data_IF_359769580274
#
_entry.id   IF_359769580274
#
_cell.length_a   1.000
_cell.length_b   1.000
_cell.length_c   1.000
_cell.angle_alpha   90.00
_cell.angle_beta   90.00
_cell.angle_gamma   90.00
#
_symmetry.space_group_name_H-M   'P 1'
#
loop_
_entity.id
_entity.type
_entity.pdbx_description
1 polymer ?
#
# COMPACT_ATOMS: atom_id res chain seq x y z
N UNK A 1 34.31 15.15 45.47
CA UNK A 1 35.00 13.46 44.52
C UNK A 1 34.59 13.77 43.48
N UNK A 2 34.87 14.49 42.23
CA UNK A 2 34.57 14.25 41.20
C UNK A 2 35.16 13.03 39.94
N UNK A 3 33.95 12.50 39.95
CA UNK A 3 33.97 11.08 38.88
C UNK A 3 34.51 11.96 37.66
N UNK A 4 35.82 10.77 37.24
CA UNK A 4 36.22 11.03 36.37
C UNK A 4 35.53 10.36 34.98
N UNK A 5 34.38 11.24 34.59
CA UNK A 5 34.10 10.49 33.60
C UNK A 5 34.47 9.75 32.10
N UNK A 6 36.13 10.19 32.00
CA UNK A 6 36.79 9.42 31.17
C UNK A 6 37.22 8.07 31.41
N UNK A 7 37.31 7.87 32.72
CA UNK A 7 37.73 6.46 33.20
C UNK A 7 36.97 5.42 33.62
N UNK A 8 35.66 6.08 33.39
CA UNK A 8 34.19 4.97 33.32
C UNK A 8 33.74 4.76 32.13
N UNK A 9 34.29 5.22 30.98
CA UNK A 9 33.63 5.28 29.26
C UNK A 9 34.86 3.90 28.99
N UNK A 10 36.18 4.57 29.92
CA UNK A 10 37.34 3.43 29.00
C UNK A 10 37.09 1.95 29.69
N UNK A 11 36.29 2.05 30.54
CA UNK A 11 36.48 0.31 31.64
C UNK A 11 34.85 0.32 30.99
N UNK A 12 34.00 0.81 30.53
CA UNK A 12 32.85 -0.04 29.75
C UNK A 12 33.43 -0.27 28.61
N UNK A 13 34.37 0.02 27.76
CA UNK A 13 34.67 -0.15 26.18
C UNK A 13 35.53 -1.61 26.49
N UNK A 14 35.06 -2.12 27.38
CA UNK A 14 36.16 -3.61 27.31
C UNK A 14 37.94 -3.12 27.33
N UNK A 15 38.66 -2.05 27.86
CA UNK A 15 39.60 -1.72 27.87
C UNK A 15 40.63 -1.90 28.70
N UNK A 16 41.54 -2.94 28.69
CA UNK A 16 41.89 -3.39 29.98
C UNK A 16 43.72 -3.49 29.17
N UNK A 17 44.38 -3.03 30.00
CA UNK A 17 45.80 -2.93 30.09
C UNK A 17 46.71 -4.11 30.47
N UNK A 18 47.40 -5.18 29.77
CA UNK A 18 48.48 -5.75 29.94
C UNK A 18 48.39 -6.76 29.23
N UNK A 19 49.28 -7.03 27.92
CA UNK A 19 49.64 -8.43 27.76
C UNK A 19 51.10 -8.39 28.35
N UNK A 20 51.14 -10.31 28.65
CA UNK A 20 52.85 -10.46 28.34
C UNK A 20 52.93 -11.96 29.14
N UNK A 21 52.13 -12.64 28.79
CA UNK A 21 53.67 -14.01 29.12
C UNK A 21 53.28 -15.42 28.14
N UNK A 22 54.16 -15.81 27.49
CA UNK A 22 54.26 -17.41 27.13
C UNK A 22 53.75 -18.12 26.73
N UNK A 23 53.86 -18.72 25.48
CA UNK A 23 54.42 -19.51 24.58
C UNK A 23 55.15 -20.57 25.27
N UNK A 24 54.17 -21.91 25.61
CA UNK A 24 54.86 -23.21 25.97
C UNK A 24 54.09 -24.54 25.03
N UNK A 25 54.44 -25.38 24.50
CA UNK A 25 53.95 -26.83 24.96
C UNK A 25 53.40 -27.41 26.16
N UNK A 26 52.40 -28.28 26.23
CA UNK A 26 52.47 -29.40 26.71
C UNK A 26 51.49 -30.19 25.90
N UNK A 27 51.73 -31.37 25.42
CA UNK A 27 50.12 -32.71 25.20
C UNK A 27 50.52 -33.23 26.97
N UNK A 28 49.24 -33.15 26.97
CA UNK A 28 48.59 -34.77 27.96
C UNK A 28 47.69 -35.51 27.28
N UNK A 29 47.85 -36.69 27.34
CA UNK A 29 46.85 -37.47 27.77
C UNK A 29 46.88 -37.59 28.14
N UNK A 30 45.24 -38.19 28.38
CA UNK A 30 44.57 -38.72 29.38
C UNK A 30 43.49 -39.42 29.28
N UNK A 31 43.09 -40.97 29.31
CA UNK A 31 42.09 -41.73 28.87
C UNK A 31 41.34 -41.92 30.13
N UNK A 32 40.40 -41.81 29.55
CA UNK A 32 39.08 -41.90 29.71
C UNK A 32 39.08 -43.33 31.05
N UNK A 33 38.71 -43.05 32.09
CA UNK A 33 37.99 -43.86 32.40
C UNK A 33 36.36 -43.16 33.07
N UNK A 34 35.29 -43.32 32.01
CA UNK A 34 34.15 -44.43 32.20
C UNK A 34 33.18 -43.94 31.45
N UNK A 35 32.96 -44.99 30.27
CA UNK A 35 32.78 -45.49 29.14
C UNK A 35 30.79 -44.82 29.38
N UNK A 36 30.59 -43.93 29.46
CA UNK A 36 29.33 -43.79 29.16
C UNK A 36 28.97 -42.23 28.10
N UNK A 37 28.15 -42.55 26.69
CA UNK A 37 27.81 -42.07 25.72
C UNK A 37 27.11 -41.48 25.95
N UNK A 38 27.23 -40.22 26.10
CA UNK A 38 25.90 -39.36 26.18
C UNK A 38 26.50 -38.57 24.40
N UNK A 39 25.62 -39.42 24.20
CA UNK A 39 25.61 -38.62 22.16
C UNK A 39 25.59 -37.18 22.42
N UNK A 40 26.71 -36.64 22.31
CA UNK A 40 27.32 -34.82 21.80
C UNK A 40 26.24 -35.34 20.33
N UNK A 41 25.33 -34.29 19.82
CA UNK A 41 24.61 -33.64 19.04
C UNK A 41 26.11 -32.95 18.55
N UNK A 42 26.63 -33.90 17.42
CA UNK A 42 27.51 -33.74 16.56
C UNK A 42 27.04 -32.61 15.43
N UNK A 43 27.27 -31.43 15.72
CA UNK A 43 27.36 -31.45 14.05
C UNK A 43 26.70 -30.53 13.35
N UNK A 44 25.36 -30.42 13.52
CA UNK A 44 24.12 -29.23 12.79
C UNK A 44 24.02 -28.55 13.99
N UNK A 45 24.56 -27.88 14.53
CA UNK A 45 24.31 -26.78 15.92
C UNK A 45 24.08 -25.58 15.57
N UNK A 46 22.84 -24.72 15.28
CA UNK A 46 23.28 -23.44 15.27
C UNK A 46 23.52 -22.34 14.10
N UNK A 47 25.01 -22.62 13.28
CA UNK A 47 24.89 -22.40 11.81
C UNK A 47 24.63 -22.96 10.71
N UNK A 48 24.30 -24.30 11.42
CA UNK A 48 23.62 -24.96 9.80
C UNK A 48 21.87 -24.40 9.80
N UNK A 49 21.38 -24.07 10.80
CA UNK A 49 19.69 -24.12 11.14
C UNK A 49 19.83 -22.34 10.78
N UNK A 50 20.42 -21.59 11.28
CA UNK A 50 20.71 -19.90 10.64
C UNK A 50 21.10 -19.81 9.14
N UNK A 51 22.20 -21.15 8.59
CA UNK A 51 22.30 -20.82 7.03
C UNK A 51 20.58 -21.57 6.32
N UNK A 52 20.30 -22.66 6.83
CA UNK A 52 18.71 -22.61 6.35
C UNK A 52 17.11 -21.68 6.01
N UNK A 53 17.83 -20.90 7.72
CA UNK A 53 16.56 -19.44 7.77
C UNK A 53 16.89 -18.67 6.18
N UNK A 54 18.54 -18.58 6.32
CA UNK A 54 18.91 -17.60 5.05
C UNK A 54 18.33 -18.05 3.90
N UNK A 55 18.85 -19.54 3.55
CA UNK A 55 18.25 -19.85 2.54
C UNK A 55 16.87 -19.61 2.24
N UNK A 56 15.93 -20.19 2.74
CA UNK A 56 14.55 -20.69 3.13
C UNK A 56 14.19 -19.14 2.49
N UNK A 57 14.11 -17.95 3.74
CA UNK A 57 13.74 -16.25 3.41
C UNK A 57 14.47 -16.00 2.12
N UNK A 58 15.60 -16.25 1.98
CA UNK A 58 15.91 -15.71 0.69
C UNK A 58 15.54 -15.75 -0.61
N UNK A 59 15.47 -17.29 -0.65
CA UNK A 59 14.61 -17.57 -2.46
C UNK A 59 13.19 -17.21 -2.00
N UNK A 60 12.64 -17.40 -0.69
CA UNK A 60 11.15 -16.63 -0.65
C UNK A 60 10.51 -15.44 -1.24
N UNK A 61 11.74 -14.47 -0.92
CA UNK A 61 11.78 -13.09 -1.24
C UNK A 61 12.07 -12.54 -2.54
N UNK A 62 12.83 -12.97 -3.26
CA UNK A 62 13.52 -13.43 -4.59
C UNK A 62 11.89 -13.91 -5.36
N UNK A 63 11.68 -15.16 -4.80
CA UNK A 63 10.77 -15.95 -5.64
C UNK A 63 9.60 -14.84 -5.87
N UNK A 64 8.79 -13.89 -4.32
CA UNK A 64 7.94 -13.14 -4.56
C UNK A 64 8.32 -11.92 -5.09
N UNK A 65 9.18 -10.81 -4.96
CA UNK A 65 9.67 -9.83 -5.53
C UNK A 65 9.83 -9.97 -7.24
N UNK A 66 10.17 -11.13 -7.56
CA UNK A 66 9.98 -11.34 -9.19
C UNK A 66 8.93 -12.01 -9.65
N UNK A 67 7.82 -12.87 -9.06
CA UNK A 67 6.21 -12.76 -9.44
C UNK A 67 5.65 -11.52 -9.00
N UNK A 68 5.73 -10.62 -8.23
CA UNK A 68 5.23 -9.15 -8.01
C UNK A 68 6.10 -8.77 -9.50
N UNK A 69 6.85 -8.47 -9.71
CA UNK A 69 6.93 -7.41 -11.03
C UNK A 69 7.14 -8.50 -12.43
N UNK A 70 6.80 -9.64 -12.55
CA UNK A 70 6.35 -10.33 -13.62
C UNK A 70 4.62 -10.11 -14.18
N UNK A 71 4.06 -9.17 -13.11
CA UNK A 71 2.54 -9.14 -13.40
C UNK A 71 2.66 -8.00 -14.56
N UNK A 72 2.18 -8.42 -15.90
CA UNK A 72 2.70 -7.57 -16.79
C UNK A 72 1.95 -6.40 -17.27
N UNK A 73 1.16 -5.54 -16.49
CA UNK A 73 0.19 -4.22 -16.54
C UNK A 73 0.11 -4.19 -14.88
N UNK A 74 0.10 -3.20 -13.85
CA UNK A 74 0.27 -2.72 -13.14
C UNK A 74 -0.62 -1.32 -13.07
N UNK A 75 -1.85 -1.31 -13.55
CA UNK A 75 -2.70 0.31 -12.67
C UNK A 75 -3.35 -0.49 -11.74
N UNK A 76 -3.38 1.04 -10.51
CA UNK A 76 -3.22 2.56 -10.99
C UNK A 76 -1.52 2.64 -10.29
N UNK A 77 -0.94 3.82 -11.17
CA UNK A 77 0.41 4.08 -10.95
C UNK A 77 1.12 4.18 -9.75
N UNK A 78 0.18 4.61 -8.35
CA UNK A 78 1.05 4.35 -7.22
C UNK A 78 1.34 2.75 -6.75
N UNK A 79 0.43 1.68 -7.54
CA UNK A 79 0.41 0.43 -7.05
C UNK A 79 1.66 -0.49 -7.81
N UNK A 80 2.11 0.29 -8.74
CA UNK A 80 3.40 0.25 -9.83
C UNK A 80 4.95 0.55 -8.98
N UNK A 81 4.73 1.59 -8.38
CA UNK A 81 5.32 2.07 -7.29
C UNK A 81 5.63 1.69 -6.16
N UNK A 82 4.87 1.00 -5.53
CA UNK A 82 4.79 0.25 -4.65
C UNK A 82 5.72 -0.95 -4.70
N UNK A 83 4.98 -1.63 -5.67
CA UNK A 83 5.30 -2.94 -6.28
C UNK A 83 7.26 -2.71 -6.49
N UNK A 84 6.98 -1.65 -7.31
CA UNK A 84 8.73 -1.73 -7.87
C UNK A 84 9.45 -1.41 -6.69
N UNK A 85 9.16 -0.95 -6.32
CA UNK A 85 10.35 -0.13 -5.10
C UNK A 85 10.16 -1.22 -4.22
N UNK A 86 9.24 -2.01 -3.46
CA UNK A 86 9.14 -3.06 -2.72
C UNK A 86 10.16 -4.14 -2.60
N UNK A 87 9.48 -4.28 -4.09
CA UNK A 87 10.33 -5.67 -4.88
C UNK A 87 11.68 -5.33 -5.11
N UNK A 88 12.04 -4.48 -5.16
CA UNK A 88 14.08 -3.50 -5.15
C UNK A 88 14.32 -4.31 -3.94
N UNK A 89 13.46 -3.56 -2.67
CA UNK A 89 14.20 -3.53 -1.42
C UNK A 89 14.41 -5.37 -1.10
N UNK A 90 13.02 -5.83 -1.57
CA UNK A 90 13.39 -7.39 -1.17
C UNK A 90 14.18 -8.43 -2.02
N UNK A 91 14.68 -8.32 -2.99
CA UNK A 91 15.38 -8.40 -3.77
C UNK A 91 16.68 -8.27 -3.19
N UNK A 92 17.18 -7.01 -2.81
CA UNK A 92 18.57 -6.71 -2.33
C UNK A 92 18.28 -7.20 -1.35
N UNK A 93 17.51 -7.61 0.01
CA UNK A 93 17.11 -8.32 1.29
C UNK A 93 17.46 -9.96 0.51
N UNK A 94 16.94 -10.60 0.25
CA UNK A 94 17.28 -11.82 -0.59
C UNK A 94 18.42 -12.53 -0.83
N UNK A 95 18.92 -11.55 -2.13
CA UNK A 95 20.28 -11.75 -2.52
C UNK A 95 21.29 -11.94 -1.43
N UNK A 96 20.84 -10.59 -0.31
CA UNK A 96 22.20 -10.25 0.99
C UNK A 96 22.39 -11.69 1.52
N UNK A 97 20.58 -12.41 2.13
CA UNK A 97 20.59 -13.74 2.51
C UNK A 97 21.45 -14.58 2.28
N UNK A 98 20.75 -15.09 0.81
CA UNK A 98 21.75 -16.26 0.02
C UNK A 98 23.80 -15.63 0.26
N UNK A 99 23.90 -14.70 0.00
CA UNK A 99 25.53 -14.33 -0.20
C UNK A 99 25.89 -14.75 1.40
N UNK A 100 24.92 -14.74 2.56
CA UNK A 100 25.41 -14.72 3.65
C UNK A 100 24.85 -16.58 4.17
N UNK A 101 23.95 -17.08 3.29
CA UNK A 101 24.02 -18.55 3.64
C UNK A 101 25.19 -19.85 2.55
N UNK A 102 25.44 -18.95 1.13
CA UNK A 102 26.11 -19.66 0.34
C UNK A 102 27.64 -19.57 1.18
N UNK A 103 27.94 -18.73 1.93
CA UNK A 103 29.14 -18.42 2.24
C UNK A 103 30.26 -17.70 1.64
N UNK A 104 29.34 -17.07 0.59
CA UNK A 104 30.78 -16.65 -0.80
C UNK A 104 31.78 -15.78 0.16
N UNK A 105 31.08 -15.17 1.44
CA UNK A 105 32.50 -14.34 2.25
C UNK A 105 32.21 -15.44 3.64
N UNK A 106 33.67 -15.74 3.64
CA UNK A 106 34.14 -16.39 4.70
C UNK A 106 34.74 -15.49 6.00
N UNK A 107 33.81 -14.09 6.21
CA UNK A 107 34.48 -13.67 7.32
C UNK A 107 33.24 -12.87 8.20
N UNK A 108 32.77 -13.46 9.03
CA UNK A 108 32.04 -13.01 10.22
C UNK A 108 31.80 -12.06 10.50
N UNK A 109 32.57 -10.86 10.23
CA UNK A 109 32.41 -9.33 10.14
C UNK A 109 31.34 -8.97 9.14
N UNK A 110 31.43 -9.61 7.69
CA UNK A 110 30.86 -9.11 6.57
C UNK A 110 29.50 -9.82 6.58
N UNK A 111 29.59 -11.07 7.51
CA UNK A 111 27.79 -11.64 7.28
C UNK A 111 27.42 -10.72 8.57
N UNK A 112 27.88 -10.05 9.28
CA UNK A 112 27.52 -9.04 10.23
C UNK A 112 27.00 -8.21 9.83
N UNK A 113 27.66 -7.15 8.76
CA UNK A 113 27.73 -5.65 7.98
C UNK A 113 26.33 -6.18 6.87
N UNK A 114 26.37 -7.41 6.37
CA UNK A 114 25.11 -7.94 5.36
C UNK A 114 24.27 -7.75 6.12
N UNK A 115 23.95 -8.43 7.42
CA UNK A 115 22.71 -8.66 8.54
C UNK A 115 22.21 -7.12 8.95
N UNK A 116 23.46 -6.10 8.89
CA UNK A 116 22.79 -4.81 9.65
C UNK A 116 22.43 -4.23 8.39
N UNK A 117 22.86 -4.02 7.16
CA UNK A 117 22.19 -3.91 5.87
C UNK A 117 20.87 -3.78 5.76
N UNK A 118 20.55 -5.97 6.16
CA UNK A 118 19.39 -5.93 5.75
C UNK A 118 18.08 -5.56 6.60
N UNK A 119 18.80 -5.43 8.18
CA UNK A 119 17.70 -4.99 9.03
C UNK A 119 17.42 -3.55 8.65
N UNK A 120 18.76 -2.87 8.22
CA UNK A 120 17.93 -1.27 7.76
C UNK A 120 17.05 -1.42 6.78
N UNK A 121 17.29 -2.02 5.24
CA UNK A 121 16.73 -1.99 4.78
C UNK A 121 15.28 -2.84 4.65
N UNK A 122 14.95 -3.80 5.63
CA UNK A 122 14.05 -3.93 6.95
C UNK A 122 13.09 -3.20 7.23
N UNK A 123 14.17 -2.22 7.98
CA UNK A 123 12.73 -1.25 8.94
C UNK A 123 12.53 0.13 7.74
N UNK A 124 13.50 0.43 6.53
CA UNK A 124 13.03 1.24 5.35
C UNK A 124 11.85 0.71 4.40
N UNK A 125 11.78 -0.53 4.41
CA UNK A 125 10.57 -1.40 3.86
C UNK A 125 9.23 -0.92 4.89
N UNK A 126 9.59 -1.02 5.76
CA UNK A 126 8.21 -0.98 6.85
C UNK A 126 7.89 -0.19 7.43
N UNK A 127 8.43 1.18 7.01
CA UNK A 127 8.50 2.84 7.46
C UNK A 127 7.61 3.06 6.10
N UNK A 128 8.19 2.59 4.73
CA UNK A 128 7.75 3.05 3.15
C UNK A 128 6.32 2.50 3.50
N UNK A 129 6.03 1.16 3.64
CA UNK A 129 4.85 0.37 3.90
C UNK A 129 3.56 1.09 4.31
N UNK A 130 4.36 1.42 5.64
CA UNK A 130 3.47 2.34 6.65
C UNK A 130 2.71 3.81 6.68
N UNK A 131 3.60 4.17 6.08
CA UNK A 131 3.18 5.42 4.96
C UNK A 131 2.13 5.22 3.70
N UNK A 132 1.78 3.94 3.47
CA UNK A 132 1.12 3.25 2.18
C UNK A 132 0.45 2.60 2.89
N UNK A 133 -0.25 2.82 3.90
CA UNK A 133 -1.64 2.43 4.75
C UNK A 133 -3.08 3.14 4.44
N UNK A 134 -3.94 2.39 4.00
CA UNK A 134 -5.11 3.02 3.64
C UNK A 134 -5.69 3.06 5.36
N UNK A 135 -6.51 4.33 5.40
CA UNK A 135 -7.02 4.27 6.69
C UNK A 135 -8.17 3.60 7.11
N UNK A 136 -8.02 2.50 5.96
CA UNK A 136 -9.37 1.70 6.24
C UNK A 136 -8.82 0.36 7.08
N UNK A 137 -8.56 0.21 8.33
CA UNK A 137 -8.39 -0.84 8.63
C UNK A 137 -9.92 -1.42 8.92
N UNK A 138 -10.88 -1.74 8.10
CA UNK A 138 -11.83 -2.58 8.04
C UNK A 138 -11.31 -4.49 8.14
N UNK A 139 -12.37 -4.64 9.58
CA UNK A 139 -12.00 -6.28 9.73
C UNK A 139 -11.07 -7.00 9.16
N UNK A 140 -10.47 -7.58 9.60
CA UNK A 140 -10.07 -8.71 9.49
C UNK A 140 -10.71 -9.61 10.83
N UNK A 141 -11.36 -10.84 10.40
CA UNK A 141 -11.84 -12.07 11.37
C UNK A 141 -10.42 -12.61 11.65
N UNK A 142 -10.58 -12.69 12.82
CA UNK A 142 -9.16 -13.72 13.27
C UNK A 142 -9.10 -14.97 13.02
N UNK A 143 -9.41 -15.57 11.71
CA UNK A 143 -9.52 -16.65 11.91
C UNK A 143 -8.39 -16.23 10.14
N UNK A 144 -8.68 -15.41 9.47
CA UNK A 144 -7.97 -15.50 8.54
C UNK A 144 -6.29 -14.80 8.53
N UNK A 145 -5.73 -14.55 9.71
CA UNK A 145 -4.69 -14.19 10.09
C UNK A 145 -2.99 -14.22 9.83
N UNK A 146 -2.87 -15.59 9.83
CA UNK A 146 -1.64 -16.42 9.36
C UNK A 146 -1.90 -16.47 8.11
N UNK A 147 -2.75 -16.57 7.17
CA UNK A 147 -2.78 -16.79 6.01
C UNK A 147 -2.75 -15.60 4.84
N UNK A 148 -3.09 -14.97 5.81
CA UNK A 148 -3.09 -13.33 5.47
C UNK A 148 -1.41 -12.74 5.03
N UNK A 149 -0.58 -13.21 6.47
CA UNK A 149 0.70 -12.50 6.25
C UNK A 149 2.09 -13.17 5.11
N UNK A 150 1.65 -14.04 4.89
CA UNK A 150 1.89 -14.99 4.07
C UNK A 150 1.55 -14.87 2.21
N UNK A 151 0.24 -14.26 2.11
CA UNK A 151 -0.53 -14.24 0.97
C UNK A 151 -0.45 -12.58 0.78
N UNK A 152 -0.32 -11.31 1.31
CA UNK A 152 -0.72 -10.19 1.22
C UNK A 152 0.61 -9.67 0.69
N UNK A 153 2.30 -10.54 0.57
CA UNK A 153 2.89 -10.29 -0.29
C UNK A 153 2.97 -10.16 -1.75
N UNK A 154 2.00 -11.03 -1.93
CA UNK A 154 1.98 -11.50 -3.83
C UNK A 154 0.16 -10.88 -4.05
N UNK A 155 -0.48 -9.72 -3.06
CA UNK A 155 -1.21 -9.00 -3.22
C UNK A 155 -0.67 -7.61 -3.12
N UNK A 156 0.31 -7.20 -3.95
CA UNK A 156 0.42 -5.76 -4.00
C UNK A 156 1.23 -5.08 -3.21
N UNK A 157 2.10 -5.91 -1.97
CA UNK A 157 2.18 -5.71 -0.95
C UNK A 157 1.34 -4.62 0.11
N UNK A 158 0.28 -5.07 0.61
CA UNK A 158 -1.03 -4.71 1.08
C UNK A 158 -1.20 -5.09 2.09
N UNK A 159 -0.23 -4.65 3.61
CA UNK A 159 -0.63 -4.95 5.08
C UNK A 159 -1.10 -4.17 5.15
N UNK A 160 -1.94 -4.77 6.11
CA UNK A 160 -2.13 -3.90 7.56
C UNK A 160 -1.50 -4.18 8.80
N UNK A 161 -1.72 -2.88 9.59
CA UNK A 161 -0.59 -2.39 10.77
C UNK A 161 0.29 -3.55 11.38
N UNK A 162 -0.92 -4.61 11.86
CA UNK A 162 0.00 -5.89 12.61
C UNK A 162 0.55 -6.50 11.83
N UNK A 163 -0.48 -7.04 10.91
CA UNK A 163 0.19 -7.80 9.39
C UNK A 163 1.77 -7.46 8.92
N UNK A 164 2.14 -6.33 8.69
CA UNK A 164 3.27 -5.64 8.24
C UNK A 164 4.45 -5.44 9.43
N UNK A 165 4.36 -5.34 10.76
CA UNK A 165 4.92 -5.20 11.81
C UNK A 165 5.03 -6.99 12.13
N UNK A 166 4.40 -8.07 11.56
CA UNK A 166 4.66 -9.24 11.73
C UNK A 166 5.61 -9.63 11.12
N UNK A 167 4.97 -9.61 9.80
CA UNK A 167 6.36 -9.93 8.28
C UNK A 167 7.09 -9.21 8.23
N UNK A 168 7.66 -7.80 8.95
CA UNK A 168 8.84 -7.24 9.27
C UNK A 168 9.67 -7.66 10.07
N UNK A 169 9.27 -8.35 11.40
CA UNK A 169 9.91 -9.57 12.01
C UNK A 169 10.28 -10.70 11.89
N UNK A 170 9.50 -11.71 11.39
CA UNK A 170 9.77 -12.98 10.71
C UNK A 170 11.10 -12.56 9.50
N UNK A 171 10.82 -11.61 8.72
CA UNK A 171 11.84 -11.45 7.85
C UNK A 171 13.26 -11.48 8.06
N UNK A 172 12.83 -10.28 9.40
CA UNK A 172 14.05 -10.06 9.85
C UNK A 172 14.53 -11.04 10.70
N UNK A 173 14.28 -11.83 11.69
CA UNK A 173 14.82 -13.16 12.49
C UNK A 173 16.17 -13.49 11.97
N UNK A 174 16.67 -14.26 10.59
CA UNK A 174 17.92 -14.52 10.52
C UNK A 174 18.81 -13.76 9.95
N UNK A 175 18.52 -12.13 9.95
CA UNK A 175 19.58 -11.46 10.17
C UNK A 175 20.04 -10.74 11.57
N UNK A 176 19.10 -10.90 12.51
CA UNK A 176 19.07 -10.44 13.76
C UNK A 176 19.97 -11.90 14.40
N UNK A 177 19.47 -12.82 14.19
CA UNK A 177 20.69 -13.75 15.02
C UNK A 177 21.71 -14.14 14.38
N UNK A 178 22.34 -13.40 13.08
CA UNK A 178 23.35 -13.19 12.05
C UNK A 178 24.06 -12.26 12.97
N UNK A 179 23.43 -11.24 13.67
CA UNK A 179 24.29 -10.35 14.16
C UNK A 179 24.77 -10.50 15.75
N UNK A 180 24.09 -11.86 16.19
CA UNK A 180 24.09 -11.93 17.77
C UNK A 180 25.36 -13.69 17.57
N UNK A 181 25.34 -14.06 16.60
CA UNK A 181 26.46 -15.18 16.82
C UNK A 181 28.46 -15.04 16.78
N UNK A 182 28.97 -15.11 17.04
CA UNK A 182 30.45 -14.99 17.58
C UNK A 182 31.10 -14.83 16.51
N UNK A 183 32.08 -14.00 16.65
CA UNK A 183 33.30 -13.92 15.10
C UNK A 183 34.34 -14.74 15.26
N UNK A 184 34.72 -15.23 14.12
CA UNK A 184 36.29 -15.57 13.81
C UNK A 184 36.52 -15.13 12.43
N UNK A 185 37.46 -14.38 12.26
CA UNK A 185 37.94 -13.99 11.18
C UNK A 185 37.95 -12.12 10.85
N UNK A 186 38.92 -12.24 9.99
CA UNK A 186 39.46 -10.58 9.32
C UNK A 186 38.91 -10.22 8.03
N UNK A 187 38.58 -9.25 7.50
CA UNK A 187 37.95 -8.70 6.97
C UNK A 187 38.87 -8.68 5.45
N UNK A 188 38.28 -8.76 4.37
CA UNK A 188 38.65 -8.98 2.88
C UNK A 188 37.78 -7.81 2.10
N UNK A 189 39.13 -7.12 1.74
CA UNK A 189 38.39 -5.53 0.57
C UNK A 189 38.00 -6.02 -0.54
N UNK A 190 38.44 -7.57 -1.47
CA UNK A 190 38.08 -7.72 -2.61
C UNK A 190 36.29 -7.91 -2.55
N UNK A 191 35.51 -8.15 -1.56
CA UNK A 191 34.39 -8.58 -1.32
C UNK A 191 33.52 -7.11 -1.30
N UNK A 192 33.90 -5.86 -1.33
CA UNK A 192 33.17 -5.02 -0.84
C UNK A 192 32.68 -4.59 -2.13
N UNK A 193 33.90 -4.84 -3.25
CA UNK A 193 33.71 -4.40 -4.89
C UNK A 193 32.47 -5.15 -5.35
N UNK A 194 32.28 -6.21 -5.09
CA UNK A 194 31.51 -7.33 -5.49
C UNK A 194 30.14 -7.12 -5.27
N UNK A 195 30.18 -6.53 -4.08
CA UNK A 195 28.49 -6.52 -3.38
C UNK A 195 28.47 -5.17 -3.84
N UNK A 196 29.03 -4.02 -4.06
CA UNK A 196 28.96 -2.97 -4.49
C UNK A 196 28.56 -3.15 -6.18
N UNK A 197 29.30 -3.85 -7.01
CA UNK A 197 29.00 -4.25 -8.14
C UNK A 197 27.72 -5.33 -8.58
N UNK A 198 26.99 -5.91 -7.49
CA UNK A 198 25.52 -6.27 -7.88
C UNK A 198 24.77 -5.42 -7.37
N UNK A 199 24.93 -4.76 -6.38
CA UNK A 199 23.76 -3.54 -6.08
C UNK A 199 23.88 -2.71 -7.44
N UNK A 200 25.01 -2.55 -7.68
CA UNK A 200 24.94 -1.64 -9.48
C UNK A 200 24.26 -2.36 -10.59
N UNK A 201 24.33 -3.25 -10.23
CA UNK A 201 23.75 -4.40 -11.51
C UNK A 201 22.50 -4.45 -11.18
N UNK A 202 21.95 -4.58 -10.45
CA UNK A 202 20.23 -4.67 -9.54
C UNK A 202 19.85 -3.18 -9.94
N UNK A 203 20.22 -2.14 -9.35
CA UNK A 203 19.81 -0.68 -9.57
C UNK A 203 19.47 -0.59 -11.08
N UNK A 204 20.55 -1.00 -11.70
CA UNK A 204 20.37 -0.43 -13.00
C UNK A 204 19.45 -1.48 -13.97
N UNK A 205 18.77 -2.46 -13.73
CA UNK A 205 18.18 -3.54 -14.08
C UNK A 205 16.96 -3.21 -13.83
N UNK A 206 16.63 -3.28 -12.39
CA UNK A 206 15.36 -1.98 -11.84
C UNK A 206 14.64 -1.22 -12.93
N UNK A 207 15.75 0.29 -12.78
CA UNK A 207 15.75 0.97 -13.62
C UNK A 207 14.98 0.92 -15.03
N UNK A 208 16.09 0.00 -15.69
CA UNK A 208 15.91 -0.27 -16.66
C UNK A 208 14.20 -0.97 -16.93
N UNK A 209 14.12 -1.91 -16.43
CA UNK A 209 12.42 -2.36 -15.99
C UNK A 209 11.69 -1.45 -15.90
N UNK A 210 11.68 -0.24 -15.39
CA UNK A 210 11.01 0.64 -14.72
C UNK A 210 10.77 1.22 -16.04
N UNK A 211 11.73 2.11 -16.59
CA UNK A 211 11.53 2.47 -18.11
C UNK A 211 10.30 1.76 -19.34
N UNK A 212 10.92 0.44 -19.49
CA UNK A 212 10.27 -0.58 -19.90
C UNK A 212 9.11 -0.37 -19.85
N UNK A 213 8.38 -0.73 -18.48
CA UNK A 213 7.25 -0.27 -17.89
C UNK A 213 6.34 1.10 -17.82
N UNK A 214 7.09 2.10 -17.79
CA UNK A 214 6.46 3.72 -18.48
C UNK A 214 6.62 3.93 -19.88
N UNK A 215 7.32 3.09 -20.55
CA UNK A 215 7.21 2.97 -22.16
C UNK A 215 5.74 1.96 -22.71
N UNK A 216 5.47 1.12 -21.69
CA UNK A 216 4.32 0.67 -21.91
C UNK A 216 2.89 1.17 -21.46
N UNK A 217 3.14 1.83 -20.49
CA UNK A 217 2.16 3.12 -20.19
C UNK A 217 2.09 3.28 -21.56
N UNK A 218 2.97 4.77 -21.90
CA UNK A 218 2.52 5.82 -22.84
C UNK A 218 2.39 4.93 -23.96
N UNK A 219 2.19 3.85 -24.24
CA UNK A 219 1.97 2.92 -25.65
C UNK A 219 0.27 2.83 -25.74
N UNK A 220 -0.30 2.78 -24.51
CA UNK A 220 -1.83 2.73 -23.66
C UNK A 220 -2.48 4.03 -24.19
N UNK A 221 -1.98 5.06 -24.25
CA UNK A 221 -2.22 6.66 -23.87
C UNK A 221 -3.28 6.73 -25.25
N UNK A 222 -4.28 7.24 -25.40
CA UNK A 222 -5.76 7.31 -25.88
C UNK A 222 -6.05 8.72 -25.61
N UNK A 223 -5.89 9.53 -24.78
CA UNK A 223 -6.45 11.01 -24.92
C UNK A 223 -5.74 11.49 -23.15
N UNK A 224 -5.42 12.96 -23.28
CA UNK A 224 -4.66 13.12 -22.06
C UNK A 224 -5.65 15.45 -22.44
N UNK A 225 -5.97 15.36 -21.20
CA UNK A 225 -6.49 16.72 -20.47
C UNK A 225 -5.29 17.53 -21.06
N UNK A 226 -5.38 18.80 -20.56
CA UNK A 226 -4.79 20.00 -21.05
C UNK A 226 -4.15 19.43 -19.96
N UNK A 227 -2.34 19.94 -19.70
CA UNK A 227 -1.43 20.56 -18.69
C UNK A 227 -1.61 18.63 -17.73
N UNK A 228 -2.22 17.87 -18.51
CA UNK A 228 -2.70 16.24 -17.42
C UNK A 228 -3.14 16.52 -16.41
N UNK A 229 -4.04 17.01 -16.53
CA UNK A 229 -5.46 17.34 -15.61
C UNK A 229 -5.83 15.63 -15.46
N UNK A 230 -5.67 15.09 -16.58
CA UNK A 230 -6.12 13.75 -16.72
C UNK A 230 -6.04 12.65 -17.82
N UNK A 231 -5.38 11.72 -18.21
CA UNK A 231 -4.79 10.56 -18.42
C UNK A 231 -5.55 9.55 -19.11
N UNK A 232 -6.31 9.45 -19.81
CA UNK A 232 -7.05 8.27 -20.53
C UNK A 232 -6.62 7.12 -21.31
N UNK A 233 -6.35 6.07 -20.48
CA UNK A 233 -5.73 4.67 -21.13
C UNK A 233 -6.16 3.29 -21.72
N UNK A 234 -6.08 3.45 -22.80
CA UNK A 234 -7.27 1.99 -23.58
C UNK A 234 -6.58 0.98 -23.21
N UNK A 235 -7.19 -0.24 -22.28
CA UNK A 235 -6.86 -1.59 -21.49
C UNK A 235 -7.70 -2.18 -22.82
N UNK A 236 -6.82 -3.47 -23.37
CA UNK A 236 -7.17 -4.29 -23.84
C UNK A 236 -7.43 -5.74 -23.04
N UNK A 237 -8.44 -6.68 -23.04
CA UNK A 237 -8.99 -7.85 -22.18
C UNK A 237 -7.91 -8.31 -21.71
N UNK A 238 -6.63 -8.61 -22.12
CA UNK A 238 -5.61 -9.68 -21.97
C UNK A 238 -4.60 -9.21 -21.48
N UNK A 239 -4.82 -7.69 -20.84
CA UNK A 239 -3.61 -7.31 -20.52
C UNK A 239 -4.04 -6.33 -18.95
N UNK A 240 -4.80 -6.50 -18.38
CA UNK A 240 -5.06 -6.34 -16.78
C UNK A 240 -5.82 -7.16 -15.80
N UNK A 241 -4.98 -7.51 -14.79
CA UNK A 241 -5.27 -8.39 -13.97
C UNK A 241 -4.81 -7.86 -12.83
N UNK A 242 -5.73 -6.86 -12.40
CA UNK A 242 -5.38 -5.75 -10.98
C UNK A 242 -6.24 -6.32 -10.05
N UNK A 243 -5.53 -5.23 -8.78
CA UNK A 243 -6.87 -4.63 -7.47
C UNK A 243 -8.00 -4.95 -7.84
N UNK A 244 -8.36 -4.09 -8.68
CA UNK A 244 -9.92 -3.64 -9.03
C UNK A 244 -10.48 -4.90 -9.78
N UNK A 245 -10.24 -6.06 -10.25
CA UNK A 245 -11.17 -7.81 -10.90
C UNK A 245 -10.13 -7.59 -12.65
N UNK A 246 -11.50 -8.20 -12.83
CA UNK A 246 -11.01 -8.65 -14.29
C UNK A 246 -11.26 -7.49 -15.30
N UNK A 247 -9.83 -7.93 -15.87
CA UNK A 247 -10.30 -6.90 -17.67
C UNK A 247 -11.48 -6.91 -18.53
N UNK A 248 -12.51 -8.04 -18.44
CA UNK A 248 -13.03 -8.15 -18.98
C UNK A 248 -14.16 -6.60 -18.77
N UNK A 249 -14.84 -6.14 -17.88
CA UNK A 249 -15.57 -5.38 -16.83
C UNK A 249 -14.78 -3.57 -17.80
N UNK A 250 -13.69 -3.59 -17.58
CA UNK A 250 -13.40 -2.28 -18.05
C UNK A 250 -11.92 -1.80 -18.81
N UNK A 251 -12.70 -1.17 -19.71
CA UNK A 251 -11.96 -1.09 -21.06
C UNK A 251 -11.00 0.05 -21.27
N UNK A 252 -10.94 1.18 -20.06
CA UNK A 252 -9.91 2.28 -20.25
C UNK A 252 -9.79 2.23 -18.61
N UNK A 253 -8.80 3.18 -18.62
CA UNK A 253 -8.09 3.55 -17.05
C UNK A 253 -8.05 5.02 -17.05
N UNK A 254 -8.81 5.72 -16.62
CA UNK A 254 -8.78 7.28 -15.93
C UNK A 254 -6.93 7.55 -15.14
N UNK A 255 -6.60 8.21 -15.37
CA UNK A 255 -5.21 8.37 -13.93
C UNK A 255 -5.27 10.35 -14.09
N UNK A 256 -4.39 11.00 -13.16
CA UNK A 256 -4.04 11.86 -13.37
C UNK A 256 -2.41 12.16 -12.61
N UNK A 257 -1.71 13.29 -13.63
CA UNK A 257 -0.44 13.57 -12.94
C UNK A 257 -0.69 14.77 -11.74
N UNK A 258 -1.82 15.21 -11.45
CA UNK A 258 -1.84 16.05 -10.36
C UNK A 258 -2.70 15.60 -9.66
N UNK A 259 -2.59 14.85 -8.63
CA UNK A 259 -3.01 14.06 -6.92
C UNK A 259 -4.53 13.35 -7.27
N UNK A 260 -5.07 13.12 -8.00
CA UNK A 260 -5.87 11.46 -7.89
C UNK A 260 -5.45 10.26 -8.21
N UNK A 261 -5.87 9.24 -7.69
CA UNK A 261 -5.49 8.21 -8.43
C UNK A 261 -6.07 7.65 -9.61
N UNK A 262 -5.77 7.00 -10.36
CA UNK A 262 -6.31 6.72 -11.30
C UNK A 262 -7.29 5.46 -10.91
N UNK A 263 -8.60 5.07 -11.53
CA UNK A 263 -9.29 4.55 -11.66
C UNK A 263 -9.75 3.45 -13.12
N UNK A 264 -10.26 2.06 -13.23
CA UNK A 264 -10.52 1.88 -14.53
C UNK A 264 -12.43 1.97 -14.40
N UNK A 265 -12.45 2.25 -15.54
CA UNK A 265 -13.44 2.96 -16.37
C UNK A 265 -14.16 2.01 -17.42
N UNK A 266 -15.40 1.60 -17.45
CA UNK A 266 -16.28 0.69 -18.33
C UNK A 266 -16.26 1.77 -19.64
N UNK A 267 -16.98 1.26 -20.89
CA UNK A 267 -17.34 1.33 -21.85
C UNK A 267 -18.64 2.28 -21.38
N UNK A 268 -19.65 2.38 -20.84
CA UNK A 268 -20.89 2.38 -20.41
C UNK A 268 -20.38 3.88 -19.40
N UNK A 269 -19.12 4.20 -18.92
CA UNK A 269 -18.79 4.89 -18.25
C UNK A 269 -17.88 6.23 -18.98
N UNK A 270 -17.38 5.94 -19.83
CA UNK A 270 -16.82 6.32 -20.93
C UNK A 270 -17.87 7.45 -21.67
N UNK A 271 -18.83 6.67 -22.28
CA UNK A 271 -19.81 7.50 -22.92
C UNK A 271 -20.56 8.25 -22.07
N UNK A 272 -20.84 8.38 -20.43
CA UNK A 272 -21.49 9.32 -19.94
C UNK A 272 -20.22 10.47 -19.87
N UNK A 273 -18.63 10.14 -19.33
CA UNK A 273 -18.26 10.95 -20.04
C UNK A 273 -18.34 11.89 -21.37
N UNK A 274 -18.30 11.51 -22.26
CA UNK A 274 -18.32 12.15 -23.69
C UNK A 274 -20.30 12.55 -23.76
N UNK A 275 -21.02 12.17 -23.00
CA UNK A 275 -22.28 12.96 -23.44
C UNK A 275 -22.22 14.32 -22.15
N UNK A 276 -21.36 14.06 -20.75
CA UNK A 276 -21.11 15.25 -20.13
C UNK A 276 -20.48 16.65 -20.66
N UNK A 277 -19.17 16.09 -21.65
CA UNK A 277 -18.43 16.93 -22.48
C UNK A 277 -19.08 18.04 -23.42
N UNK A 278 -19.83 17.06 -24.11
CA UNK A 278 -20.89 17.97 -24.67
C UNK A 278 -22.07 18.90 -23.88
N UNK A 279 -22.59 19.12 -22.82
CA UNK A 279 -23.24 19.97 -22.09
C UNK A 279 -22.66 21.28 -21.78
N UNK A 280 -22.96 22.54 -21.80
CA UNK A 280 -22.81 23.53 -21.33
C UNK A 280 -21.64 23.49 -20.07
N UNK A 281 -20.45 24.38 -19.87
CA UNK A 281 -19.44 24.23 -18.80
C UNK A 281 -20.49 24.65 -17.17
N UNK A 282 -20.44 23.87 -16.79
CA UNK A 282 -20.85 23.62 -14.89
C UNK A 282 -20.15 23.06 -14.29
N UNK A 283 -20.70 23.39 -12.75
CA UNK A 283 -19.78 22.95 -11.53
C UNK A 283 -21.02 21.58 -11.38
N UNK A 284 -20.38 20.19 -11.31
CA UNK A 284 -20.49 18.59 -10.67
C UNK A 284 -20.61 18.66 -9.74
N UNK A 285 -21.76 18.34 -9.15
CA UNK A 285 -21.40 17.76 -7.74
C UNK A 285 -21.27 15.64 -8.06
N UNK A 286 -20.14 15.56 -7.07
CA UNK A 286 -19.94 13.95 -7.26
C UNK A 286 -19.40 13.82 -5.96
N UNK A 287 -19.44 12.07 -5.61
CA UNK A 287 -18.40 12.20 -5.12
C UNK A 287 -17.02 12.36 -5.15
N UNK A 288 -15.78 12.87 -4.55
CA UNK A 288 -14.28 12.86 -4.63
C UNK A 288 -13.72 11.92 -5.45
N UNK A 289 -14.25 10.50 -5.42
CA UNK A 289 -13.55 9.17 -5.88
C UNK A 289 -13.51 9.41 -7.70
N UNK A 290 -14.68 10.34 -8.31
CA UNK A 290 -15.45 10.62 -9.56
C UNK A 290 -14.57 11.42 -10.18
N UNK A 291 -13.81 12.19 -9.41
CA UNK A 291 -13.36 14.04 -9.91
C UNK A 291 -13.04 13.46 -11.26
N UNK A 292 -11.73 12.67 -11.90
CA UNK A 292 -11.49 12.07 -12.64
C UNK A 292 -11.97 12.14 -14.01
N UNK A 293 -13.44 11.22 -13.42
CA UNK A 293 -14.28 11.52 -14.64
C UNK A 293 -14.74 12.43 -14.77
N UNK A 294 -15.45 13.64 -13.98
CA UNK A 294 -15.83 15.04 -14.14
C UNK A 294 -14.78 15.71 -14.66
N UNK A 295 -13.74 15.53 -15.04
CA UNK A 295 -12.66 16.24 -15.20
C UNK A 295 -12.13 16.63 -16.58
N UNK A 296 -12.31 15.01 -17.12
CA UNK A 296 -11.89 14.33 -18.18
C UNK A 296 -13.25 14.51 -18.80
N UNK A 297 -14.42 15.21 -18.48
CA UNK A 297 -15.77 15.49 -19.05
C UNK A 297 -15.28 16.79 -19.27
N UNK A 298 -14.27 18.10 -18.88
CA UNK A 298 -14.17 19.11 -19.30
C UNK A 298 -15.11 19.75 -18.16
N UNK A 299 -15.53 19.47 -16.93
CA UNK A 299 -16.31 20.15 -16.28
C UNK A 299 -15.41 20.15 -14.94
N UNK A 300 -15.91 21.24 -13.77
CA UNK A 300 -15.30 21.63 -12.59
C UNK A 300 -16.24 20.81 -11.30
N UNK A 301 -15.44 19.47 -10.50
CA UNK A 301 -16.16 19.14 -9.48
C UNK A 301 -16.23 19.94 -8.38
N UNK A 302 -17.33 19.68 -7.65
CA UNK A 302 -17.15 21.10 -6.46
C UNK A 302 -16.38 20.13 -5.33
N UNK A 303 -16.28 18.99 -5.31
CA UNK A 303 -14.73 18.24 -4.62
C UNK A 303 -14.05 17.29 -5.47
N UNK A 304 -12.77 17.43 -5.30
CA UNK A 304 -11.72 17.19 -6.08
C UNK A 304 -10.53 16.10 -4.80
N UNK A 305 -11.35 16.21 -3.58
CA UNK A 305 -10.55 15.66 -2.43
C UNK A 305 -11.11 15.61 -1.64
N UNK A 306 -10.00 14.35 -0.51
CA UNK A 306 -10.94 14.15 0.79
C UNK A 306 -10.64 14.96 1.57
N UNK A 307 -11.19 15.44 3.03
CA UNK A 307 -10.84 16.45 3.84
C UNK A 307 -9.40 15.56 4.46
N UNK A 308 -8.50 16.31 5.44
CA UNK A 308 -7.98 16.03 6.17
C UNK A 308 -8.08 16.02 7.75
N UNK A 309 -9.27 16.31 7.62
CA UNK A 309 -9.72 16.22 9.27
C UNK A 309 -10.67 14.79 9.41
N UNK A 310 -11.33 15.09 8.44
CA UNK A 310 -12.59 14.23 8.37
C UNK A 310 -11.62 12.66 7.40
N UNK A 311 -10.69 12.15 8.51
CA UNK A 311 -9.74 10.76 8.14
C UNK A 311 -10.93 10.09 6.97
N UNK A 312 -12.27 9.43 7.68
CA UNK A 312 -12.95 8.06 7.30
C UNK A 312 -13.31 8.87 5.85
N UNK A 313 -13.10 10.14 5.02
CA UNK A 313 -12.92 10.43 3.29
C UNK A 313 -11.60 10.03 2.84
N UNK A 314 -10.41 9.60 3.64
CA UNK A 314 -9.47 9.29 3.11
C UNK A 314 -9.02 7.94 2.58
N UNK A 315 -9.65 7.70 1.28
CA UNK A 315 -9.23 6.52 0.78
C UNK A 315 -8.28 6.16 0.40
N UNK A 316 -6.91 6.22 0.75
CA UNK A 316 -5.91 6.21 -0.17
C UNK A 316 -4.82 6.98 1.01
N UNK A 317 -3.86 5.71 0.78
CA UNK A 317 -2.21 6.20 1.77
C UNK A 317 -2.07 8.32 1.89
N UNK A 318 -1.87 8.93 2.81
CA UNK A 318 -1.82 10.11 3.03
C UNK A 318 -0.43 10.20 2.80
N UNK A 319 0.49 9.67 2.29
CA UNK A 319 1.68 10.14 1.43
C UNK A 319 1.26 10.39 -0.04
N UNK A 320 0.21 10.62 -0.22
CA UNK A 320 -0.13 10.37 -1.78
C UNK A 320 -1.27 11.93 -1.84
N UNK A 321 -1.54 12.13 -0.79
CA UNK A 321 -2.15 13.71 -0.81
C UNK A 321 -1.69 14.52 -0.41
N UNK A 322 -1.40 14.91 -1.30
CA UNK A 322 -0.96 16.47 -1.46
C UNK A 322 -1.92 17.80 -0.80
N UNK A 323 -2.76 17.60 -1.90
CA UNK A 323 -4.13 18.19 -1.97
C UNK A 323 -5.30 17.83 -1.00
N UNK A 324 -5.99 18.69 -0.50
CA UNK A 324 -6.83 18.28 0.33
C UNK A 324 -8.01 19.36 0.12
N UNK A 325 -9.51 19.19 0.40
CA UNK A 325 -10.63 20.49 0.14
C UNK A 325 -10.91 20.41 1.68
N UNK A 326 -11.69 21.49 1.62
CA UNK A 326 -12.00 21.89 3.17
C UNK A 326 -13.19 20.79 3.32
N UNK A 327 -12.97 20.64 4.76
CA UNK A 327 -13.94 19.92 5.33
C UNK A 327 -15.50 20.98 5.52
N UNK A 328 -15.55 22.19 5.45
CA UNK A 328 -16.84 22.84 5.33
C UNK A 328 -17.81 21.64 3.69
N UNK A 329 -16.75 21.75 2.65
CA UNK A 329 -16.90 21.78 1.30
C UNK A 329 -17.48 19.91 1.55
N UNK A 330 -16.31 19.29 1.93
CA UNK A 330 -16.47 17.76 2.09
C UNK A 330 -17.20 17.34 3.03
N UNK A 331 -18.04 18.03 3.80
CA UNK A 331 -18.93 17.82 4.58
C UNK A 331 -20.44 18.20 4.40
N UNK A 332 -20.62 19.15 3.35
CA UNK A 332 -21.55 19.69 2.69
C UNK A 332 -21.90 18.59 1.81
N UNK A 333 -21.31 18.49 0.91
CA UNK A 333 -21.08 17.30 -0.32
C UNK A 333 -21.73 16.25 0.13
N UNK A 334 -21.00 15.75 1.54
CA UNK A 334 -21.43 14.46 2.15
C UNK A 334 -23.01 14.58 2.46
N UNK A 335 -23.57 15.57 3.22
CA UNK A 335 -24.75 16.62 3.49
C UNK A 335 -25.73 15.99 2.40
N UNK A 336 -25.28 16.66 1.04
CA UNK A 336 -25.73 16.58 -0.16
C UNK A 336 -26.61 14.92 -0.38
N UNK A 337 -25.77 13.66 -0.49
CA UNK A 337 -25.54 12.58 -0.86
C UNK A 337 -26.99 12.09 0.71
N UNK A 338 -26.47 12.31 2.12
CA UNK A 338 -26.78 11.78 2.85
C UNK A 338 -28.23 12.62 3.50
N UNK A 339 -28.27 13.56 2.81
CA UNK A 339 -29.79 13.95 3.31
C UNK A 339 -31.47 13.07 3.31
N UNK A 340 -32.27 13.23 3.59
CA UNK A 340 -33.27 12.60 3.49
C UNK A 340 -34.24 13.08 2.67
N UNK A 341 -33.67 14.66 2.58
CA UNK A 341 -34.77 15.69 1.67
C UNK A 341 -34.08 16.26 0.43
N UNK A 342 -34.80 16.54 -0.41
CA UNK A 342 -34.58 16.84 -1.62
C UNK A 342 -34.33 18.31 -1.67
N UNK A 343 -34.96 19.18 -0.79
CA UNK A 343 -35.05 20.43 -0.48
C UNK A 343 -33.41 20.49 0.28
N UNK A 344 -32.37 19.99 0.86
CA UNK A 344 -31.57 19.61 1.19
C UNK A 344 -30.31 19.82 0.25
N UNK A 345 -30.76 19.08 -0.62
CA UNK A 345 -30.21 18.59 -1.59
C UNK A 345 -29.77 19.81 -2.50
N UNK A 346 -31.13 20.47 -2.90
CA UNK A 346 -30.96 21.30 -3.99
C UNK A 346 -30.51 22.91 -3.01
N UNK A 347 -30.54 22.75 -1.63
CA UNK A 347 -29.71 23.99 -1.46
C UNK A 347 -28.46 24.10 -1.24
N UNK A 348 -27.55 22.62 -1.04
CA UNK A 348 -26.13 22.76 -1.40
C UNK A 348 -25.93 22.60 -2.86
N UNK A 349 -26.42 22.01 -3.85
CA UNK A 349 -25.96 22.56 -5.00
C UNK A 349 -26.15 23.72 -5.74
N UNK A 350 -27.19 24.70 -5.21
CA UNK A 350 -27.19 26.40 -5.54
C UNK A 350 -25.91 26.73 -4.29
N UNK A 351 -25.63 26.36 -3.35
CA UNK A 351 -24.67 27.12 -2.58
C UNK A 351 -23.20 26.66 -3.23
N UNK A 352 -22.78 26.14 -4.21
CA UNK A 352 -21.75 25.94 -5.02
C UNK A 352 -21.99 25.80 -6.37
N UNK A 353 -22.74 26.68 -6.60
CA UNK A 353 -23.26 27.11 -8.22
C UNK A 353 -23.12 25.66 -8.98
N UNK A 354 -23.50 24.36 -8.33
CA UNK A 354 -23.79 23.14 -9.11
C UNK A 354 -25.03 23.11 -9.59
N UNK A 355 -24.72 22.67 -10.89
CA UNK A 355 -26.11 22.86 -11.74
C UNK A 355 -26.53 21.16 -12.50
N UNK A 356 -25.06 19.87 -12.11
CA UNK A 356 -25.14 19.19 -12.57
C UNK A 356 -24.80 18.25 -11.26
N UNK A 357 -25.33 16.86 -11.08
CA UNK A 357 -24.96 15.64 -9.98
C UNK A 357 -24.93 14.69 -11.15
N UNK A 358 -23.67 13.89 -10.72
CA UNK A 358 -23.34 12.58 -11.27
C UNK A 358 -23.09 11.90 -10.27
N UNK A 359 -23.63 10.44 -10.76
CA UNK A 359 -23.82 9.22 -9.90
C UNK A 359 -23.35 7.71 -10.24
N UNK A 360 -22.27 7.62 -9.93
CA UNK A 360 -21.45 6.36 -10.25
C UNK A 360 -22.49 5.16 -9.96
N UNK A 361 -23.02 4.29 -10.32
CA UNK A 361 -23.56 2.95 -9.73
C UNK A 361 -23.27 2.30 -9.17
N UNK A 362 -21.98 1.96 -9.64
CA UNK A 362 -21.38 0.88 -8.76
C UNK A 362 -20.70 0.37 -7.54
N UNK A 363 -20.52 1.74 -7.43
CA UNK A 363 -20.18 2.14 -5.39
C UNK A 363 -21.08 3.25 -4.85
N UNK A 364 -21.40 4.01 -5.62
CA UNK A 364 -22.35 4.34 -4.43
C UNK A 364 -22.96 4.32 -3.33
N UNK A 365 -23.57 3.21 -3.36
CA UNK A 365 -24.61 2.79 -2.29
C UNK A 365 -23.46 2.17 -0.94
N UNK A 366 -22.09 1.95 -1.68
CA UNK A 366 -21.09 1.47 -0.56
C UNK A 366 -20.35 2.73 0.32
N UNK A 367 -20.42 3.71 -0.72
CA UNK A 367 -19.94 5.30 -0.33
C UNK A 367 -21.30 6.15 0.75
N UNK A 368 -22.48 5.26 0.72
CA UNK A 368 -23.27 6.41 1.17
C UNK A 368 -22.96 5.82 3.34
N UNK A 369 -22.57 4.77 3.73
CA UNK A 369 -21.99 4.90 4.82
C UNK A 369 -21.03 5.96 5.73
N UNK A 370 -19.92 6.07 4.62
CA UNK A 370 -18.76 7.21 4.97
C UNK A 370 -19.22 8.67 4.53
N UNK A 371 -20.52 8.85 3.91
CA UNK A 371 -20.97 10.11 3.41
C UNK A 371 -21.86 10.46 4.61
N UNK A 372 -22.16 9.74 5.44
CA UNK A 372 -23.15 9.80 6.49
C UNK A 372 -22.30 9.92 7.33
N UNK A 373 -21.40 9.73 8.13
CA UNK A 373 -20.24 10.26 8.99
C UNK A 373 -19.03 11.01 8.44
N UNK A 374 -19.02 11.93 7.55
CA UNK A 374 -18.28 13.06 7.10
C UNK A 374 -19.55 14.15 7.09
N UNK A 375 -20.92 13.53 6.85
CA UNK A 375 -22.14 14.71 7.20
C UNK A 375 -22.29 15.13 8.45
N UNK A 376 -22.20 14.89 9.86
CA UNK A 376 -22.38 14.60 10.68
C UNK A 376 -21.30 13.53 11.31
N UNK A 377 -20.06 14.37 12.31
CA UNK A 377 -18.93 13.81 12.89
C UNK A 377 -19.57 12.88 14.31
N UNK A 378 -21.29 13.17 14.63
CA UNK A 378 -21.89 12.70 15.85
C UNK A 378 -22.51 10.93 15.43
N UNK A 379 -22.77 10.99 13.64
CA UNK A 379 -22.73 9.72 12.99
C UNK A 379 -21.81 8.86 13.18
N UNK A 380 -21.85 7.80 14.24
CA UNK A 380 -20.60 6.24 13.71
C UNK A 380 -22.02 5.43 13.38
N UNK A 381 -21.59 4.43 12.62
CA UNK A 381 -21.86 3.30 12.06
C UNK A 381 -21.93 2.20 13.40
N UNK A 382 -21.21 2.41 14.40
CA UNK A 382 -20.65 1.73 15.65
C UNK A 382 -21.15 2.23 16.99
N UNK A 383 -22.09 3.50 16.75
CA UNK A 383 -22.55 3.89 17.93
C UNK A 383 -23.35 2.68 18.12
N UNK A 384 -23.68 2.60 19.52
CA UNK A 384 -24.95 1.24 19.89
C UNK A 384 -26.43 2.04 19.74
N UNK A 385 -26.54 2.72 19.82
CA UNK A 385 -27.60 3.47 19.27
C UNK A 385 -28.78 3.62 17.84
N UNK A 386 -27.24 3.74 16.99
CA UNK A 386 -27.59 2.85 15.64
C UNK A 386 -27.48 1.41 15.31
N UNK A 387 -26.58 0.76 15.85
CA UNK A 387 -26.99 -0.61 16.28
C UNK A 387 -28.03 -1.01 16.58
N UNK A 388 -28.71 -0.73 17.71
CA UNK A 388 -29.94 -0.78 18.31
C UNK A 388 -31.07 -0.51 17.30
N UNK A 389 -31.11 0.05 16.21
CA UNK A 389 -31.79 0.27 15.53
C UNK A 389 -31.96 -0.57 14.08
N UNK A 390 -31.10 -1.18 13.92
CA UNK A 390 -30.27 -2.22 13.08
C UNK A 390 -30.54 -3.77 13.39
N UNK A 391 -31.87 -4.20 13.52
CA UNK A 391 -32.16 -5.76 13.85
C UNK A 391 -31.64 -6.88 12.49
N UNK A 392 -31.20 -6.22 11.75
CA UNK A 392 -30.96 -7.28 10.13
C UNK A 392 -29.55 -6.46 9.08
N UNK A 393 -29.31 -7.11 8.60
CA UNK A 393 -28.80 -6.24 7.11
C UNK A 393 -29.54 -5.45 6.36
N UNK A 394 -30.85 -6.21 6.46
CA UNK A 394 -32.08 -5.78 5.63
C UNK A 394 -32.49 -4.35 6.13
N UNK A 395 -32.66 -3.89 7.62
CA UNK A 395 -32.94 -2.79 8.49
C UNK A 395 -31.80 -1.81 8.22
N UNK A 396 -30.56 -2.51 8.12
CA UNK A 396 -30.11 -1.31 7.72
C UNK A 396 -29.93 -0.48 6.43
N UNK A 397 -30.40 -1.27 5.64
CA UNK A 397 -30.44 -1.02 3.87
C UNK A 397 -32.23 -0.47 3.93
N UNK A 398 -32.81 -0.76 4.58
CA UNK A 398 -34.45 0.23 4.51
C UNK A 398 -34.38 1.38 5.70
N UNK A 399 -33.70 1.44 6.24
CA UNK A 399 -33.80 2.88 7.57
C UNK A 399 -32.45 3.60 7.41
N UNK A 400 -31.35 3.47 6.65
CA UNK A 400 -30.24 4.12 6.65
C UNK A 400 -29.72 4.41 5.09
N UNK A 401 -30.02 3.30 4.27
CA UNK A 401 -29.31 3.64 3.09
C UNK A 401 -30.59 4.00 2.25
N UNK A 402 -31.90 3.42 2.03
CA UNK A 402 -32.62 3.89 1.29
C UNK A 402 -33.24 5.03 1.06
N UNK A 403 -33.09 5.89 2.44
CA UNK A 403 -33.57 6.80 2.78
C UNK A 403 -32.68 8.27 2.16
N UNK A 404 -31.96 8.19 2.14
CA UNK A 404 -30.78 8.87 1.41
C UNK A 404 -30.93 9.34 0.09
N UNK A 405 -30.59 10.60 -0.12
CA UNK A 405 -31.12 11.46 -1.57
C UNK A 405 -29.66 10.58 -2.23
N UNK A 406 -28.43 10.17 -2.26
CA UNK A 406 -27.22 9.25 -2.89
C UNK A 406 -28.22 7.91 -3.10
N UNK A 407 -29.05 7.13 -2.37
CA UNK A 407 -29.75 6.14 -3.00
C UNK A 407 -30.69 6.43 -4.12
N UNK A 408 -31.72 7.56 -3.57
CA UNK A 408 -32.79 7.62 -4.39
C UNK A 408 -32.30 8.26 -5.65
N UNK A 409 -31.32 9.06 -6.39
CA UNK A 409 -30.15 9.47 -7.26
C UNK A 409 -29.87 8.33 -7.92
N UNK A 410 -29.21 7.10 -7.05
CA UNK A 410 -29.02 6.09 -7.62
C UNK A 410 -30.05 5.02 -8.38
N UNK A 411 -30.78 4.98 -7.62
CA UNK A 411 -32.36 4.49 -7.77
C UNK A 411 -32.58 4.44 -9.31
N UNK A 412 -32.12 6.00 -9.82
CA UNK A 412 -32.94 6.75 -10.89
C UNK A 412 -34.30 7.27 -10.47
N UNK A 413 -35.13 7.45 -9.08
CA UNK A 413 -35.90 8.03 -9.27
C UNK A 413 -36.01 9.46 -9.71
N UNK A 414 -37.71 9.85 -9.87
CA UNK A 414 -38.19 11.04 -10.42
C UNK A 414 -37.92 12.23 -9.12
N UNK A 415 -37.21 13.81 -9.58
CA UNK A 415 -37.42 14.59 -8.63
C UNK A 415 -38.13 15.89 -9.10
N UNK A 416 -38.49 16.64 -7.90
CA UNK A 416 -39.11 17.79 -8.30
C UNK A 416 -38.13 19.34 -8.68
N UNK A 417 -36.75 19.21 -8.02
CA UNK A 417 -35.94 20.19 -8.34
C UNK A 417 -34.89 19.54 -9.47
N UNK A 418 -34.96 18.00 -9.53
CA UNK A 418 -33.48 17.96 -10.64
C UNK A 418 -34.43 16.51 -11.30
N UNK A 419 -33.68 17.23 -13.13
CA UNK A 419 -34.45 16.45 -13.98
C UNK A 419 -33.12 15.34 -14.46
N UNK A 420 -33.53 13.86 -14.64
CA UNK A 420 -32.77 12.95 -15.54
C UNK A 420 -32.02 13.34 -16.67
N UNK A 421 -31.00 13.34 -17.39
CA UNK A 421 -30.59 13.86 -18.45
C UNK A 421 -29.92 12.79 -19.07
N UNK A 422 -29.69 12.28 -18.01
CA UNK A 422 -28.84 10.95 -18.91
C UNK A 422 -28.99 9.49 -17.76
N UNK A 423 -28.82 8.34 -18.37
CA UNK A 423 -29.21 7.12 -17.86
C UNK A 423 -28.18 6.01 -18.60
N UNK A 424 -27.32 5.09 -17.50
CA UNK A 424 -27.24 3.87 -18.58
C UNK A 424 -26.85 3.08 -17.35
N UNK A 425 -26.05 1.73 -18.08
CA UNK A 425 -25.85 0.54 -16.90
C UNK A 425 -25.07 1.08 -15.67
N UNK A 426 -24.31 1.93 -15.78
CA UNK A 426 -23.18 2.41 -14.90
C UNK A 426 -23.07 3.85 -14.68
N UNK A 427 -23.66 4.69 -15.37
CA UNK A 427 -23.92 6.10 -14.66
C UNK A 427 -25.00 6.75 -14.86
N UNK A 428 -25.61 7.57 -13.62
CA UNK A 428 -26.48 8.56 -13.74
C UNK A 428 -26.51 9.91 -13.77
N UNK A 429 -27.05 10.73 -14.52
CA UNK A 429 -26.67 12.24 -14.34
C UNK A 429 -27.71 13.09 -14.06
N UNK A 430 -28.31 13.56 -13.46
CA UNK A 430 -29.02 14.49 -13.19
C UNK A 430 -29.07 16.44 -13.37
N UNK A 431 -29.75 16.99 -13.90
CA UNK A 431 -29.36 18.81 -13.68
C UNK A 431 -30.25 19.02 -13.19
N UNK A 432 -30.00 20.02 -12.79
CA UNK A 432 -31.14 21.06 -11.39
C UNK A 432 -31.94 22.01 -12.40
N UNK A 433 -33.11 22.32 -11.93
CA UNK A 433 -34.31 22.55 -12.27
C UNK A 433 -34.13 24.10 -12.29
#
# INVERSE_FOLDING_TARGET
MTINITEVIRKMMGWCPSTLMLNNKEEIYMVSYEGKYIDKIKGMGFRGFLGVLHLVFGVWLIITALRVLAKTLIFPWYVMDIDFISSGILLAIGISSLIIFFNFVKSANVQRILALVNIALLAVFSLYLSMSLVSVEFFPSTSDFLYSIFDRPYSHYTFGTLSLILFTLIAGIPSILTLFSKPEGIRKTRFILATLLILIIVTASLGTYYLYLNTQKDSLLEESGKNGEYELYRINSDTFSGIFGTSNVYTYFLDSTSGTTGHPISKETYEAIQFLQNKETGKVIAWWDYELEIKAAGKEPVITYASQEIRQTVGRPSLLYDIFDSDEKVADVSRFFAADSEGVAKGIAEKYGANIVYISRQRMNDLIPIMLMAADPNYNIQNKDVINLINSPEDYSNKIIKPTMGYKFNSGAEFKYFDKIFENKDVIIYQLK
#
